data_IF_396779001240
#
_entry.id   IF_396779001240
#
_cell.length_a   1.000
_cell.length_b   1.000
_cell.length_c   1.000
_cell.angle_alpha   90.00
_cell.angle_beta   90.00
_cell.angle_gamma   90.00
#
_symmetry.space_group_name_H-M   'P 1'
#
loop_
_entity.id
_entity.type
_entity.pdbx_description
1 polymer ?
#
# COMPACT_ATOMS: atom_id res chain seq x y z
N UNK A 1 3.25 1.15 -10.78
CA UNK A 1 2.18 0.04 -11.08
C UNK A 1 2.34 -0.74 -9.63
N UNK A 2 0.64 -1.27 -9.05
CA UNK A 2 0.20 -2.14 -8.34
C UNK A 2 1.35 -3.41 -8.44
N UNK A 3 1.69 -4.05 -7.23
CA UNK A 3 2.58 -5.35 -7.71
C UNK A 3 1.63 -5.93 -7.82
N UNK A 4 1.23 -6.01 -9.51
CA UNK A 4 0.59 -7.26 -9.95
C UNK A 4 1.35 -8.23 -9.62
N UNK A 5 0.67 -9.72 -9.57
CA UNK A 5 1.68 -10.84 -9.18
C UNK A 5 1.86 -11.45 -11.00
N UNK A 6 1.43 -10.39 -11.92
CA UNK A 6 1.76 -11.09 -13.07
C UNK A 6 2.65 -9.81 -14.22
N UNK A 7 3.15 -9.87 -14.77
CA UNK A 7 3.08 -8.88 -16.49
C UNK A 7 1.91 -8.95 -16.71
N UNK A 8 1.09 -7.60 -16.66
CA UNK A 8 -0.44 -7.66 -17.35
C UNK A 8 -0.02 -7.70 -18.68
N UNK A 9 -0.21 -9.44 -19.23
CA UNK A 9 -0.89 -9.40 -20.51
C UNK A 9 -1.72 -8.81 -21.41
N UNK A 10 -2.24 -8.13 -20.48
CA UNK A 10 -3.29 -7.10 -21.58
C UNK A 10 -4.14 -5.56 -20.48
N UNK A 11 -4.00 -4.59 -21.03
CA UNK A 11 -4.46 -3.54 -20.39
C UNK A 11 -6.42 -4.04 -19.75
N UNK A 12 -6.63 -5.06 -20.35
CA UNK A 12 -7.98 -5.38 -19.91
C UNK A 12 -7.88 -6.05 -18.83
N UNK A 13 -7.16 -6.60 -18.57
CA UNK A 13 -6.67 -7.95 -17.20
C UNK A 13 -6.48 -6.36 -15.74
N UNK A 14 -5.45 -5.84 -16.31
CA UNK A 14 -5.47 -4.80 -16.19
C UNK A 14 -6.97 -3.87 -14.73
N UNK A 15 -7.33 -3.39 -15.73
CA UNK A 15 -9.14 -2.92 -16.05
C UNK A 15 -9.90 -4.08 -14.52
N UNK A 16 -9.83 -5.16 -15.24
CA UNK A 16 -10.84 -5.76 -14.66
C UNK A 16 -9.87 -6.00 -12.97
N UNK A 17 -8.90 -6.24 -12.94
CA UNK A 17 -8.22 -5.89 -11.30
C UNK A 17 -8.54 -4.63 -10.65
N UNK A 18 -8.39 -3.71 -11.16
CA UNK A 18 -8.69 -2.58 -10.48
C UNK A 18 -9.93 -2.08 -10.33
N UNK A 19 -10.84 -2.96 -10.87
CA UNK A 19 -12.47 -3.02 -10.66
C UNK A 19 -12.47 -3.94 -9.72
N UNK A 20 -12.15 -5.06 -9.33
CA UNK A 20 -12.11 -5.68 -8.30
C UNK A 20 -11.33 -5.71 -6.89
N UNK A 21 -10.57 -5.11 -7.01
CA UNK A 21 -9.72 -4.52 -5.48
C UNK A 21 -10.31 -3.45 -4.69
N UNK A 22 -10.44 -3.51 -3.55
CA UNK A 22 -11.18 -3.23 -2.64
C UNK A 22 -12.29 -2.11 -3.07
N UNK A 23 -12.97 -2.94 -3.62
CA UNK A 23 -14.61 -2.41 -4.09
C UNK A 23 -15.38 -1.78 -2.90
N UNK A 24 -14.69 -2.52 -1.67
CA UNK A 24 -15.45 -1.90 -0.40
C UNK A 24 -14.58 -0.58 0.22
N UNK A 25 -14.20 0.03 -0.98
CA UNK A 25 -13.35 1.32 -0.01
C UNK A 25 -12.52 1.36 1.30
N UNK A 26 -11.96 0.13 1.84
CA UNK A 26 -11.82 0.15 2.77
C UNK A 26 -9.93 0.92 3.24
N UNK A 27 -9.33 0.64 1.83
CA UNK A 27 -8.21 1.41 2.06
C UNK A 27 -8.05 2.79 1.83
N UNK A 28 -8.87 3.40 1.72
CA UNK A 28 -8.93 5.45 1.75
C UNK A 28 -9.45 5.51 2.94
N UNK A 29 -10.90 4.57 3.46
CA UNK A 29 -11.09 4.91 5.13
C UNK A 29 -10.24 4.48 5.96
N UNK A 30 -9.31 3.50 5.80
CA UNK A 30 -7.90 3.14 6.72
C UNK A 30 -6.85 4.32 6.77
N UNK A 31 -6.33 4.93 5.34
CA UNK A 31 -6.04 5.81 5.35
C UNK A 31 -6.74 7.20 6.41
N UNK A 32 -7.85 7.71 6.09
CA UNK A 32 -8.14 8.52 7.23
C UNK A 32 -7.93 8.45 8.14
N UNK A 33 -8.43 7.05 8.83
CA UNK A 33 -8.35 6.79 10.23
C UNK A 33 -6.89 7.04 10.60
N UNK A 34 -5.87 6.52 10.18
CA UNK A 34 -4.63 7.15 10.56
C UNK A 34 -4.26 8.60 10.30
N UNK A 35 -5.11 9.25 10.22
CA UNK A 35 -5.11 10.64 10.45
C UNK A 35 -5.91 11.45 8.89
N UNK A 36 -6.91 12.43 9.14
CA UNK A 36 -7.46 13.42 8.44
C UNK A 36 -6.62 13.96 7.13
N UNK A 37 -7.15 13.36 5.85
CA UNK A 37 -6.52 14.07 4.77
C UNK A 37 -7.16 15.34 4.17
N UNK A 38 -8.37 15.61 4.36
CA UNK A 38 -9.54 16.21 4.11
C UNK A 38 -8.52 17.92 4.31
N UNK A 39 -8.50 19.10 3.11
CA UNK A 39 -7.61 20.21 3.59
C UNK A 39 -6.49 20.04 3.70
N UNK A 40 -5.99 19.22 3.14
CA UNK A 40 -4.35 18.69 3.53
C UNK A 40 -4.13 18.77 2.01
N UNK A 41 -2.60 18.92 1.82
CA UNK A 41 -1.65 18.66 0.58
C UNK A 41 -1.21 16.82 0.25
N UNK A 42 -1.21 16.27 -0.71
CA UNK A 42 -1.32 14.99 -0.56
C UNK A 42 -0.76 14.80 -1.38
N UNK A 43 0.89 14.04 -1.68
CA UNK A 43 1.48 13.99 -2.52
C UNK A 43 1.02 11.60 -2.95
N UNK A 44 0.30 11.80 -3.70
CA UNK A 44 0.38 10.61 -4.57
C UNK A 44 1.46 10.03 -5.38
N UNK A 45 1.88 8.77 -4.59
CA UNK A 45 3.15 8.22 -5.75
C UNK A 45 2.38 6.51 -5.52
N UNK A 46 2.23 6.39 -7.12
CA UNK A 46 1.36 4.95 -7.90
C UNK A 46 0.07 5.84 -7.68
N UNK A 47 -0.51 4.10 -7.46
CA UNK A 47 -2.37 4.60 -7.50
C UNK A 47 -3.18 4.87 -8.59
N UNK A 48 -2.66 5.70 -9.42
CA UNK A 48 -3.22 6.11 -10.28
C UNK A 48 -4.70 6.95 -10.16
N UNK A 49 -5.46 6.91 -11.48
CA UNK A 49 -6.36 8.31 -11.39
C UNK A 49 -7.41 7.61 -10.14
N UNK A 50 -7.60 6.02 -9.60
CA UNK A 50 -8.86 5.71 -8.82
C UNK A 50 -8.10 6.11 -7.45
N UNK A 51 -7.27 5.80 -7.38
CA UNK A 51 -6.54 6.19 -5.74
C UNK A 51 -6.46 7.67 -5.77
N UNK A 52 -6.10 8.52 -6.01
CA UNK A 52 -6.20 9.82 -6.57
C UNK A 52 -7.72 10.76 -6.05
N UNK A 53 -8.90 10.05 -7.64
CA UNK A 53 -9.68 10.50 -6.71
C UNK A 53 -10.24 9.63 -5.67
N UNK A 54 -9.93 8.81 -4.57
CA UNK A 54 -11.07 8.27 -3.80
C UNK A 54 -9.97 9.40 -2.46
N UNK A 55 -9.06 9.90 -2.54
CA UNK A 55 -8.37 10.73 -2.22
C UNK A 55 -9.01 12.07 -1.89
N UNK A 56 -8.95 12.81 -3.09
CA UNK A 56 -9.92 13.97 -3.63
C UNK A 56 -11.31 13.59 -3.13
N UNK A 57 -12.42 13.13 -2.96
CA UNK A 57 -13.64 12.70 -2.58
C UNK A 57 -13.47 12.94 -0.48
N UNK A 58 -12.52 12.80 0.19
CA UNK A 58 -12.05 12.69 1.44
C UNK A 58 -11.53 14.25 1.64
N UNK A 59 -12.04 15.18 0.75
CA UNK A 59 -10.86 16.13 0.58
C UNK A 59 -9.86 16.63 0.72
N UNK A 60 -9.25 15.92 0.01
CA UNK A 60 -7.14 16.40 0.00
C UNK A 60 -7.04 17.13 -1.14
N UNK A 61 -5.87 18.00 -1.24
CA UNK A 61 -5.72 18.35 -2.22
C UNK A 61 -4.31 17.28 -2.95
N UNK A 62 -4.58 16.74 -4.12
CA UNK A 62 -3.79 15.61 -4.71
C UNK A 62 -2.76 16.22 -5.84
N UNK A 63 -1.62 16.11 -5.37
CA UNK A 63 -0.80 16.24 -6.88
C UNK A 63 -0.54 14.55 -6.62
N UNK A 64 -0.68 13.87 -7.81
CA UNK A 64 -0.59 12.42 -8.37
C UNK A 64 1.04 12.40 -9.60
N UNK A 65 1.67 11.65 -8.60
CA UNK A 65 2.87 11.72 -9.54
C UNK A 65 3.11 10.09 -10.18
N UNK A 66 3.63 9.75 -10.79
CA UNK A 66 4.15 9.04 -11.10
C UNK A 66 4.25 7.40 -10.65
N UNK A 67 5.18 6.39 -10.79
CA UNK A 67 6.14 5.75 -9.60
C UNK A 67 7.04 6.35 -9.87
N UNK A 68 7.66 5.87 -8.47
CA UNK A 68 8.97 6.45 -7.69
C UNK A 68 10.38 6.06 -9.01
N UNK A 69 10.95 7.22 -9.10
CA UNK A 69 11.69 7.87 -9.78
C UNK A 69 13.32 7.30 -9.35
N UNK A 70 13.42 7.87 -7.54
CA UNK A 70 14.35 7.86 -6.91
C UNK A 70 14.37 9.65 -6.36
N UNK A 71 13.55 10.39 -6.82
CA UNK A 71 13.13 11.73 -6.64
C UNK A 71 11.83 12.27 -7.09
N UNK A 72 11.61 13.30 -6.03
CA UNK A 72 10.16 13.92 -6.13
C UNK A 72 10.38 15.29 -6.60
N UNK A 73 9.53 15.59 -7.53
CA UNK A 73 10.05 16.92 -8.08
C UNK A 73 8.95 17.56 -7.93
N UNK A 74 9.56 18.43 -6.52
CA UNK A 74 8.58 19.06 -5.44
C UNK A 74 9.55 19.74 -4.79
N UNK A 75 9.31 20.97 -4.24
CA UNK A 75 9.82 21.63 -2.84
C UNK A 75 9.68 20.66 -1.60
N UNK A 76 11.19 21.22 -1.03
CA UNK A 76 11.16 21.07 0.53
C UNK A 76 10.04 21.33 1.57
N UNK A 77 9.36 20.43 2.04
CA UNK A 77 8.50 20.61 3.14
C UNK A 77 6.96 21.23 1.86
N UNK A 78 6.56 20.78 1.25
CA UNK A 78 5.36 21.34 0.35
C UNK A 78 4.06 20.18 0.50
N UNK A 79 4.29 19.03 1.21
CA UNK A 79 3.27 18.38 1.36
C UNK A 79 2.63 18.15 2.90
N UNK A 80 1.98 17.65 3.25
CA UNK A 80 1.17 17.72 4.19
C UNK A 80 1.41 16.15 4.98
N UNK A 81 0.91 15.29 3.31
CA UNK A 81 1.11 13.77 3.66
C UNK A 81 1.60 13.21 1.97
N UNK A 82 2.25 12.55 2.38
CA UNK A 82 3.03 11.68 1.12
C UNK A 82 2.22 10.06 1.39
N UNK A 83 1.72 9.71 0.21
CA UNK A 83 0.72 8.35 0.22
C UNK A 83 1.69 7.76 -1.17
N UNK A 84 2.46 6.84 -0.76
CA UNK A 84 2.57 5.51 -2.02
C UNK A 84 1.98 4.39 -1.84
N UNK A 85 1.68 4.22 -3.24
CA UNK A 85 0.53 2.69 -3.30
C UNK A 85 1.61 2.19 -4.31
N UNK A 86 2.02 1.11 -3.80
CA UNK A 86 2.89 0.17 -4.61
C UNK A 86 4.22 0.26 -5.36
N UNK A 87 4.39 1.54 -5.18
CA UNK A 87 5.76 2.37 -5.84
C UNK A 87 6.64 3.15 -4.89
N UNK A 88 8.07 2.69 -4.73
CA UNK A 88 9.16 2.81 -4.16
C UNK A 88 8.78 2.28 -2.62
N UNK A 89 10.10 2.50 -1.74
CA UNK A 89 10.06 1.70 -0.56
C UNK A 89 10.47 0.41 -0.93
N UNK A 90 10.39 -0.04 -1.69
CA UNK A 90 10.72 -1.94 -1.94
C UNK A 90 12.03 -2.36 -1.26
N UNK A 91 13.04 -1.66 -2.07
CA UNK A 91 14.72 -1.40 -1.57
C UNK A 91 15.05 -1.43 -0.09
N UNK A 92 13.63 -0.84 0.27
CA UNK A 92 14.40 -0.65 1.69
C UNK A 92 15.68 0.38 1.90
N UNK A 93 14.95 1.66 1.10
CA UNK A 93 16.22 2.29 1.26
C UNK A 93 16.17 3.92 1.96
N UNK A 94 17.32 4.21 2.49
CA UNK A 94 17.30 5.68 3.52
C UNK A 94 17.44 6.45 3.07
N UNK A 95 17.66 6.99 1.26
CA UNK A 95 17.56 7.58 0.12
C UNK A 95 16.16 7.85 0.12
N UNK A 96 15.49 7.08 -0.23
CA UNK A 96 13.98 6.85 -0.36
C UNK A 96 13.10 7.69 0.88
N UNK A 97 13.46 7.43 2.00
CA UNK A 97 13.31 8.08 3.34
C UNK A 97 13.33 9.15 3.63
N UNK A 98 14.66 9.77 3.45
CA UNK A 98 15.04 11.20 3.19
C UNK A 98 14.37 12.15 2.03
N UNK A 99 14.01 11.78 0.90
CA UNK A 99 13.46 11.94 -0.13
C UNK A 99 12.49 12.08 0.35
N UNK A 100 11.65 11.21 0.71
CA UNK A 100 10.17 11.67 1.88
C UNK A 100 10.13 12.90 2.23
N UNK A 101 10.96 12.31 3.38
CA UNK A 101 11.38 13.39 4.49
C UNK A 101 11.05 15.04 4.09
N UNK A 102 12.39 15.23 2.99
CA UNK A 102 12.42 16.52 2.08
C UNK A 102 10.90 17.34 2.32
N UNK A 103 10.67 16.17 1.06
CA UNK A 103 9.26 16.66 0.98
C UNK A 103 8.37 17.08 1.58
N UNK A 104 7.76 16.55 2.88
CA UNK A 104 6.88 16.67 3.75
C UNK A 104 7.54 17.98 4.57
N UNK A 105 6.15 18.62 5.15
CA UNK A 105 6.48 19.35 6.25
C UNK A 105 6.64 18.67 7.38
N UNK A 106 7.15 19.91 8.68
CA UNK A 106 7.10 19.00 9.85
C UNK A 106 5.96 18.66 10.39
N UNK A 107 5.80 17.85 10.85
CA UNK A 107 4.96 16.96 11.44
C UNK A 107 3.63 15.90 10.52
N UNK A 108 4.59 16.10 8.85
CA UNK A 108 3.82 15.44 7.44
C UNK A 108 4.04 14.28 8.18
N UNK A 109 3.43 13.33 7.14
CA UNK A 109 2.89 11.93 7.33
C UNK A 109 3.43 11.33 5.88
N UNK A 110 4.17 9.88 6.34
CA UNK A 110 4.42 9.53 4.91
C UNK A 110 3.25 7.77 5.85
N UNK A 111 3.01 7.45 4.31
CA UNK A 111 1.96 6.51 4.14
C UNK A 111 2.14 5.52 3.30
N UNK A 112 3.04 4.09 3.52
CA UNK A 112 3.47 2.98 2.39
C UNK A 112 2.62 2.20 2.22
N UNK A 113 2.20 1.85 1.33
CA UNK A 113 0.95 0.71 1.30
C UNK A 113 1.96 -0.44 0.01
N UNK A 114 1.58 -1.44 0.85
CA UNK A 114 2.25 -2.57 0.29
C UNK A 114 1.35 -4.12 0.37
N UNK A 115 1.40 -5.03 -0.09
CA UNK A 115 0.92 -6.24 0.19
C UNK A 115 1.37 -6.91 1.72
N UNK A 116 0.36 -7.43 2.14
CA UNK A 116 0.83 -8.18 3.52
C UNK A 116 1.04 -9.29 3.35
N UNK A 117 0.49 -10.06 2.55
CA UNK A 117 0.25 -11.27 2.27
C UNK A 117 -0.89 -12.36 3.37
N UNK A 118 -0.47 -13.47 3.19
CA UNK A 118 -1.03 -14.88 4.32
C UNK A 118 -2.76 -14.18 3.70
N UNK A 119 -3.09 -14.67 2.66
CA UNK A 119 -4.02 -13.91 2.02
C UNK A 119 -4.55 -15.11 0.48
N UNK A 120 -5.74 -15.14 -0.09
CA UNK A 120 -5.73 -15.76 -0.71
C UNK A 120 -5.02 -15.51 -2.33
N UNK A 121 -4.85 -14.23 -2.69
CA UNK A 121 -4.25 -13.53 -3.11
C UNK A 121 -2.59 -14.05 -2.91
N UNK A 122 -1.96 -13.90 -1.91
CA UNK A 122 -0.54 -14.02 -2.17
C UNK A 122 -0.06 -16.03 -1.93
N UNK A 123 -1.18 -16.62 -1.77
CA UNK A 123 -0.75 -18.00 -2.18
C UNK A 123 -0.86 -18.57 -3.89
N UNK A 124 -1.87 -17.42 -4.14
CA UNK A 124 -1.61 -17.45 -6.05
C UNK A 124 -0.63 -17.44 -6.72
N UNK A 125 0.22 -16.00 -5.60
CA UNK A 125 1.33 -15.45 -6.26
C UNK A 125 2.49 -16.15 -6.14
N UNK A 126 2.29 -16.94 -4.85
CA UNK A 126 3.90 -17.48 -4.35
C UNK A 126 4.08 -16.40 -3.34
N UNK A 127 4.30 -16.91 -2.11
CA UNK A 127 4.29 -16.08 -1.14
C UNK A 127 5.92 -15.36 -1.38
N UNK A 128 5.48 -14.07 -1.79
CA UNK A 128 7.20 -13.40 -1.77
C UNK A 128 7.90 -13.12 -0.25
N UNK A 129 9.17 -13.36 -0.51
CA UNK A 129 10.29 -13.13 1.08
C UNK A 129 9.74 -12.04 1.43
N UNK A 130 10.08 -11.02 0.54
CA UNK A 130 9.36 -9.62 1.29
C UNK A 130 8.38 -9.15 2.10
N UNK A 131 7.12 -9.74 1.77
CA UNK A 131 6.22 -9.75 2.84
C UNK A 131 6.17 -10.41 4.09
N UNK A 132 6.96 -10.95 4.64
CA UNK A 132 7.18 -11.78 5.69
C UNK A 132 8.24 -10.42 6.58
N UNK A 133 9.54 -10.52 5.66
CA UNK A 133 10.52 -9.47 6.24
C UNK A 133 10.18 -7.97 6.79
N UNK A 134 9.34 -7.11 5.75
CA UNK A 134 8.78 -6.09 5.89
C UNK A 134 8.30 -6.30 7.49
N UNK A 135 7.17 -6.78 7.83
CA UNK A 135 6.04 -7.20 8.66
C UNK A 135 6.83 -6.90 10.02
N UNK A 136 7.91 -7.92 10.00
CA UNK A 136 8.55 -8.22 11.38
C UNK A 136 9.10 -7.23 12.54
N UNK A 137 9.55 -7.29 13.53
CA UNK A 137 9.78 -6.51 14.78
C UNK A 137 11.42 -5.64 14.33
N UNK A 138 12.05 -6.10 13.58
CA UNK A 138 13.26 -6.04 13.08
C UNK A 138 13.35 -5.66 11.74
N UNK A 139 12.42 -5.75 10.78
CA UNK A 139 12.12 -5.46 9.47
C UNK A 139 12.46 -4.09 9.42
N UNK A 140 13.04 -3.20 8.10
CA UNK A 140 12.96 -1.73 7.59
C UNK A 140 12.27 -1.31 8.26
N UNK A 141 10.66 -1.33 8.14
CA UNK A 141 9.86 -0.37 7.95
C UNK A 141 9.91 -0.06 9.95
N UNK A 142 9.50 -0.77 10.50
CA UNK A 142 9.51 -0.54 11.89
C UNK A 142 10.83 -0.41 12.98
N UNK A 143 11.96 -0.78 12.52
CA UNK A 143 13.24 0.30 12.95
C UNK A 143 13.76 1.82 12.58
N UNK A 144 12.64 1.64 11.00
CA UNK A 144 12.64 3.17 10.87
C UNK A 144 11.63 3.91 11.37
N UNK A 145 10.98 3.68 12.56
CA UNK A 145 9.97 4.25 13.29
C UNK A 145 8.75 4.39 12.66
N UNK A 146 8.05 3.37 11.50
CA UNK A 146 6.93 2.94 11.18
C UNK A 146 6.13 2.15 12.38
N UNK A 147 4.62 2.75 12.18
CA UNK A 147 4.12 1.74 12.34
C UNK A 147 3.40 0.82 11.38
N UNK A 148 2.29 -0.43 11.55
CA UNK A 148 1.68 -1.11 10.43
C UNK A 148 0.24 -1.15 10.95
N UNK A 149 -0.37 -0.72 9.81
CA UNK A 149 -2.00 -0.85 9.89
C UNK A 149 -2.02 -2.07 8.91
N UNK A 150 -2.62 -3.44 9.10
CA UNK A 150 -3.41 -4.29 8.54
C UNK A 150 -4.87 -4.51 8.12
N UNK A 151 -5.08 -4.10 6.24
CA UNK A 151 -6.22 -4.00 6.40
C UNK A 151 -7.06 -5.10 5.79
N UNK A 152 -7.69 -5.74 6.21
CA UNK A 152 -8.53 -6.83 5.45
C UNK A 152 -9.20 -6.18 4.12
N UNK A 153 -9.09 -6.86 3.12
CA UNK A 153 -9.57 -6.81 1.67
C UNK A 153 -9.89 -7.94 0.98
N UNK A 154 -10.15 -7.45 -0.74
CA UNK A 154 -11.12 -8.70 -1.32
C UNK A 154 -10.18 -7.82 -2.37
N UNK A 155 -10.45 -9.02 -3.49
CA UNK A 155 -10.76 -9.01 -5.19
C UNK A 155 -12.02 -9.57 -4.62
N UNK A 156 -13.29 -8.55 -5.35
CA UNK A 156 -14.31 -9.42 -5.16
C UNK A 156 -14.92 -8.89 -6.95
N UNK A 157 -15.94 -9.87 -7.53
CA UNK A 157 -15.74 -10.07 -8.93
C UNK A 157 -17.39 -10.11 -8.86
N UNK A 158 -18.10 -9.68 -9.82
CA UNK A 158 -19.70 -9.77 -10.67
C UNK A 158 -20.67 -10.53 -10.18
N UNK A 159 -19.30 -11.97 -10.33
CA UNK A 159 -19.90 -12.86 -10.23
C UNK A 159 -19.17 -14.37 -10.65
N UNK A 160 -19.24 -15.38 -10.18
CA UNK A 160 -18.53 -16.52 -10.35
C UNK A 160 -17.65 -16.89 -11.58
N UNK A 161 -18.57 -16.80 -12.61
CA UNK A 161 -18.32 -16.96 -13.90
C UNK A 161 -17.30 -15.89 -14.09
N UNK A 162 -17.12 -14.41 -14.14
CA UNK A 162 -16.20 -13.35 -13.96
C UNK A 162 -14.71 -13.66 -13.31
N UNK A 163 -14.97 -14.10 -11.47
CA UNK A 163 -14.16 -14.59 -11.08
C UNK A 163 -13.15 -15.85 -11.97
N UNK A 164 -14.16 -16.93 -12.43
CA UNK A 164 -13.78 -17.86 -13.21
C UNK A 164 -12.20 -17.05 -14.23
N UNK A 165 -13.00 -16.36 -14.94
CA UNK A 165 -12.31 -16.06 -16.67
C UNK A 165 -11.09 -15.24 -16.04
N UNK A 166 -11.46 -14.43 -15.14
CA UNK A 166 -10.52 -13.58 -14.42
C UNK A 166 -9.41 -14.28 -14.08
N UNK A 167 -9.14 -15.41 -13.46
CA UNK A 167 -8.32 -16.00 -12.75
C UNK A 167 -7.55 -16.95 -13.73
N UNK A 168 -7.88 -17.70 -14.24
CA UNK A 168 -7.96 -18.62 -15.62
C UNK A 168 -7.03 -17.61 -16.39
N UNK A 169 -7.02 -16.58 -16.84
CA UNK A 169 -6.67 -15.94 -17.66
C UNK A 169 -5.53 -15.41 -17.42
N UNK A 170 -5.29 -15.08 -15.64
CA UNK A 170 -4.39 -14.36 -15.09
C UNK A 170 -3.37 -15.54 -14.66
N UNK A 171 -3.78 -16.68 -13.76
CA UNK A 171 -3.01 -17.73 -13.22
C UNK A 171 -3.28 -18.73 -14.02
N UNK A 172 -4.18 -19.07 -15.06
CA UNK A 172 -3.91 -20.39 -15.98
C UNK A 172 -4.41 -21.41 -14.91
N UNK A 173 -3.10 -22.70 -15.13
CA UNK A 173 -3.98 -24.08 -14.07
C UNK A 173 -4.20 -23.55 -12.79
N UNK A 174 -3.17 -22.73 -12.02
CA UNK A 174 -3.32 -22.24 -10.53
C UNK A 174 -5.30 -21.67 -10.07
N UNK A 175 -5.24 -20.55 -11.34
CA UNK A 175 -6.79 -19.86 -11.32
C UNK A 175 -7.54 -21.08 -11.37
N UNK A 176 -7.93 -21.84 -12.13
CA UNK A 176 -8.61 -23.33 -12.34
C UNK A 176 -8.39 -23.62 -11.12
N UNK A 177 -7.71 -24.38 -10.43
CA UNK A 177 -7.63 -25.25 -9.58
C UNK A 177 -8.54 -24.34 -8.04
N UNK A 178 -8.15 -22.96 -8.20
CA UNK A 178 -9.06 -22.34 -6.66
C UNK A 178 -10.39 -22.24 -7.21
N UNK A 179 -10.51 -22.01 -8.46
CA UNK A 179 -12.20 -22.13 -8.63
C UNK A 179 -12.99 -22.87 -8.01
N UNK A 180 -12.59 -24.53 -8.54
CA UNK A 180 -12.87 -25.21 -7.75
C UNK A 180 -13.80 -25.21 -6.31
N UNK A 181 -12.95 -24.84 -5.26
CA UNK A 181 -13.02 -24.50 -4.24
C UNK A 181 -13.34 -22.94 -3.94
N UNK A 182 -13.52 -22.25 -4.90
CA UNK A 182 -14.20 -20.90 -4.20
C UNK A 182 -15.19 -20.82 -4.30
N UNK A 183 -15.83 -20.23 -2.51
CA UNK A 183 -17.53 -20.55 -2.56
C UNK A 183 -18.52 -18.96 -3.30
N UNK A 184 -17.45 -17.80 -3.19
CA UNK A 184 -18.01 -16.62 -3.30
C UNK A 184 -17.24 -15.91 -4.32
N UNK A 185 -17.49 -14.96 -5.30
CA UNK A 185 -17.16 -14.49 -6.12
C UNK A 185 -15.81 -13.59 -5.71
N UNK A 186 -15.24 -13.80 -4.29
CA UNK A 186 -14.33 -12.98 -3.94
C UNK A 186 -12.78 -14.14 -3.42
N UNK A 187 -11.84 -13.28 -3.26
CA UNK A 187 -10.91 -13.88 -2.93
C UNK A 187 -10.31 -13.07 -2.06
N UNK A 188 -9.54 -13.51 -0.62
CA UNK A 188 -9.25 -12.61 0.62
C UNK A 188 -7.84 -11.76 -0.12
N UNK A 189 -7.61 -10.68 0.41
CA UNK A 189 -6.28 -9.84 -0.02
C UNK A 189 -6.09 -9.05 1.04
N UNK A 190 -4.69 -8.86 1.81
CA UNK A 190 -4.59 -8.48 2.96
C UNK A 190 -3.73 -7.29 2.26
N UNK A 191 -3.44 -5.85 2.39
CA UNK A 191 -2.92 -4.77 2.70
C UNK A 191 -2.28 -4.35 3.63
N UNK A 192 -1.33 -4.25 3.94
CA UNK A 192 -0.45 -3.49 4.45
C UNK A 192 -0.02 -1.69 4.63
N UNK A 193 -0.48 -1.17 5.43
CA UNK A 193 0.05 0.54 5.40
C UNK A 193 0.91 0.82 6.60
N UNK A 194 2.43 0.85 5.74
CA UNK A 194 3.51 1.54 6.69
C UNK A 194 3.17 2.68 7.03
N UNK A 195 3.22 3.25 8.61
CA UNK A 195 2.84 4.69 8.56
C UNK A 195 3.64 5.26 9.52
N UNK A 196 4.18 6.68 9.57
CA UNK A 196 5.02 7.44 10.62
C UNK A 196 4.60 8.42 10.09
N UNK A 197 5.26 9.57 11.04
CA UNK A 197 4.77 11.00 11.15
C UNK A 197 6.84 11.69 11.18
N UNK A 198 6.68 12.31 10.46
CA UNK A 198 8.51 13.26 10.13
C UNK A 198 8.39 14.14 11.31
N UNK A 199 9.69 13.59 12.39
CA UNK A 199 10.01 14.38 13.68
C UNK A 199 9.20 13.50 14.71
N UNK A 200 8.62 12.09 14.54
CA UNK A 200 8.05 11.50 15.49
C UNK A 200 8.95 10.81 15.79
N UNK A 201 9.07 11.03 17.31
CA UNK A 201 10.16 10.09 18.23
C UNK A 201 9.68 8.35 17.63
N UNK A 202 11.11 7.92 17.30
CA UNK A 202 10.84 6.17 17.39
C UNK A 202 11.06 5.96 18.75
N UNK A 203 10.33 5.16 18.78
CA UNK A 203 9.55 4.35 20.34
C UNK A 203 11.00 3.31 21.06
N UNK A 204 12.20 3.39 20.45
CA UNK A 204 13.33 2.84 21.05
C UNK A 204 14.33 3.46 21.84
N UNK A 205 13.95 5.42 22.42
CA UNK A 205 14.69 6.05 23.25
C UNK A 205 14.19 5.87 24.68
N UNK A 206 13.73 5.42 25.15
CA UNK A 206 12.94 5.13 26.03
C UNK A 206 13.65 3.83 27.41
N UNK A 207 14.39 3.51 27.31
CA UNK A 207 15.10 2.99 27.79
C UNK A 207 16.64 2.59 28.62
N UNK A 208 17.02 4.05 28.56
CA UNK A 208 18.45 4.32 29.46
C UNK A 208 18.24 5.46 30.69
N UNK A 209 17.40 5.52 31.45
CA UNK A 209 17.73 6.18 32.16
C UNK A 209 16.82 5.67 33.76
N UNK A 210 17.36 5.13 34.52
CA UNK A 210 17.50 4.67 35.83
C UNK A 210 19.07 3.67 36.35
N UNK A 211 19.60 4.26 36.42
CA UNK A 211 20.74 4.34 37.88
C UNK A 211 21.34 5.04 38.06
N UNK A 212 21.62 4.77 39.11
CA UNK A 212 22.43 5.37 40.26
C UNK A 212 22.44 6.20 41.49
N UNK A 213 21.66 5.66 42.68
CA UNK A 213 21.95 6.77 43.84
C UNK A 213 21.19 5.57 45.10
#
# INVERSE_FOLDING_TARGET
>A
MADLPFEPASTELIGRLLGSLDVEGKVPRAIEALGPVGGRDVVLLGGGRTRARQLEELGARVVSMGDWTGRIDLPDGSADVLVSFWSGFRSASIEELREADRVLRHDGRLLVVHDYGRDDVSRLRGDLPEYGTWSRRNGWFLKNGFRIRVVHCFWTFDSMDAAGSFLVDTFGPLGAAVIETLKRPRLTYNIAIYHRTKGGRSASAATSGVTAG
#
